data_IF_086880882677
#
_entry.id   IF_086880882677
#
_cell.length_a   1.000
_cell.length_b   1.000
_cell.length_c   1.000
_cell.angle_alpha   90.00
_cell.angle_beta   90.00
_cell.angle_gamma   90.00
#
_symmetry.space_group_name_H-M   'P 1'
#
loop_
_entity.id
_entity.type
_entity.pdbx_description
1 polymer ?
#
# COMPACT_ATOMS: atom_id res chain seq x y z
N UNK A 1 2.11 13.85 3.20
CA UNK A 1 1.54 12.49 3.66
C UNK A 1 3.02 11.57 4.30
N UNK A 2 2.30 10.86 5.44
CA UNK A 2 3.21 10.12 6.36
C UNK A 2 3.19 8.35 6.09
N UNK A 3 4.19 7.60 6.13
CA UNK A 3 4.08 6.43 5.97
C UNK A 3 2.96 6.11 7.59
N UNK A 4 1.91 5.14 7.30
CA UNK A 4 1.05 4.76 8.57
C UNK A 4 1.66 3.43 9.47
N UNK A 5 1.68 2.63 7.98
CA UNK A 5 2.26 1.25 8.37
C UNK A 5 3.51 0.69 7.44
N UNK A 6 3.84 -0.23 7.61
CA UNK A 6 4.85 -0.61 6.89
C UNK A 6 5.02 -2.36 7.43
N UNK A 7 4.53 -3.34 6.66
CA UNK A 7 4.43 -4.76 6.54
C UNK A 7 5.61 -5.33 6.00
N UNK A 8 5.90 -6.40 6.52
CA UNK A 8 7.49 -7.33 6.30
C UNK A 8 7.11 -8.27 6.03
N UNK A 9 5.95 -8.43 6.99
CA UNK A 9 5.61 -10.19 7.21
C UNK A 9 4.90 -10.30 5.67
N UNK A 10 5.67 -11.23 5.25
CA UNK A 10 4.94 -11.91 3.28
C UNK A 10 3.66 -11.93 3.16
N UNK A 11 3.05 -13.38 4.77
CA UNK A 11 1.38 -13.67 4.90
C UNK A 11 0.96 -12.35 4.86
N UNK A 12 1.37 -11.30 6.08
CA UNK A 12 0.02 -10.37 6.10
C UNK A 12 0.47 -8.89 4.97
N UNK A 13 1.12 -9.42 4.29
CA UNK A 13 1.29 -8.87 2.99
C UNK A 13 0.49 -9.31 1.75
N UNK A 14 0.40 -10.17 1.37
CA UNK A 14 -0.64 -11.00 0.95
C UNK A 14 -1.69 -10.48 1.29
N UNK A 15 -2.28 -11.18 2.95
CA UNK A 15 -3.54 -10.50 3.20
C UNK A 15 -3.92 -9.60 3.10
N UNK A 16 -3.22 -8.23 3.21
CA UNK A 16 -3.32 -6.74 2.42
C UNK A 16 -3.54 -6.54 1.00
N UNK A 17 -2.71 -7.01 0.33
CA UNK A 17 -3.12 -6.72 -1.40
C UNK A 17 -4.35 -7.28 -1.61
N UNK A 18 -4.79 -8.05 -1.91
CA UNK A 18 -6.14 -9.02 -1.86
C UNK A 18 -7.46 -8.54 -1.63
N UNK A 19 -7.54 -7.82 -0.67
CA UNK A 19 -8.35 -7.12 0.15
C UNK A 19 -8.93 -5.66 -0.91
N UNK A 20 -9.76 -6.01 -1.04
CA UNK A 20 -10.77 -4.67 -2.14
C UNK A 20 -10.82 -3.09 -1.04
N UNK A 21 -10.35 -2.05 -2.25
CA UNK A 21 -10.74 -1.07 -1.22
C UNK A 21 -11.85 -0.84 -0.37
N UNK A 22 -11.96 -0.28 0.88
CA UNK A 22 -10.69 0.92 0.91
C UNK A 22 -9.74 0.20 1.95
N UNK A 23 -9.96 -1.38 2.46
CA UNK A 23 -9.18 -2.12 3.10
C UNK A 23 -7.64 -2.61 2.60
N UNK A 24 -7.68 -2.77 1.33
CA UNK A 24 -6.70 -2.71 0.83
C UNK A 24 -6.79 -2.52 -0.86
N UNK A 25 -5.51 -2.82 -1.46
CA UNK A 25 -5.51 -2.29 -3.18
C UNK A 25 -5.98 -3.10 -4.17
N UNK A 26 -6.36 -4.42 -3.62
CA UNK A 26 -7.67 -5.68 -5.15
C UNK A 26 -5.95 -6.14 -5.76
N UNK A 27 -5.55 -6.05 -5.50
CA UNK A 27 -4.23 -6.84 -6.46
C UNK A 27 -4.34 -8.87 -6.32
N UNK A 28 -3.60 -9.08 -7.99
CA UNK A 28 -3.66 -10.19 -7.53
C UNK A 28 -2.56 -10.64 -6.75
N UNK A 29 -2.58 -11.83 -6.22
CA UNK A 29 -1.61 -12.04 -5.45
C UNK A 29 0.07 -12.19 -6.42
N UNK A 30 0.16 -12.61 -7.16
CA UNK A 30 1.37 -12.68 -7.90
C UNK A 30 2.31 -11.09 -7.94
N UNK A 31 1.48 -10.28 -7.97
CA UNK A 31 1.80 -8.92 -7.93
C UNK A 31 2.91 -9.22 -6.55
N UNK A 32 3.12 -9.86 -5.40
CA UNK A 32 4.13 -9.85 -4.46
C UNK A 32 5.16 -10.45 -4.73
N UNK A 33 5.24 -11.12 -6.16
CA UNK A 33 6.47 -11.59 -6.50
C UNK A 33 7.64 -10.37 -6.68
N UNK A 34 8.91 -10.86 -5.79
CA UNK A 34 10.13 -9.73 -5.46
C UNK A 34 9.61 -9.09 -4.37
N UNK A 35 8.62 -8.66 -3.62
CA UNK A 35 8.23 -7.97 -2.45
C UNK A 35 8.52 -8.27 -1.54
N UNK A 36 9.15 -7.38 -0.86
CA UNK A 36 9.65 -7.37 0.67
C UNK A 36 8.91 -6.60 1.86
N UNK A 37 8.05 -5.29 1.30
CA UNK A 37 7.13 -4.93 1.51
C UNK A 37 5.99 -4.18 1.57
N UNK A 38 4.63 -4.44 2.19
CA UNK A 38 3.73 -3.21 1.64
C UNK A 38 3.82 -2.00 2.50
N UNK A 39 3.72 -0.61 2.32
CA UNK A 39 3.52 0.67 3.20
C UNK A 39 2.37 1.34 2.87
N UNK A 40 1.91 1.57 3.68
CA UNK A 40 0.31 1.98 3.69
C UNK A 40 0.92 3.57 4.16
N UNK A 41 0.44 4.84 3.21
CA UNK A 41 0.98 5.74 3.76
C UNK A 41 -0.73 6.90 3.36
N UNK A 42 -0.85 7.66 4.16
CA UNK A 42 -1.61 8.51 4.12
C UNK A 42 -1.56 10.08 4.06
N UNK A 43 -2.33 11.31 3.30
CA UNK A 43 -2.42 12.58 3.47
C UNK A 43 -2.68 12.82 4.83
N UNK A 44 -1.95 14.48 4.87
CA UNK A 44 -2.17 15.01 6.34
C UNK A 44 -2.75 15.85 6.13
N UNK A 45 -4.01 16.42 6.95
CA UNK A 45 -4.70 17.53 6.98
C UNK A 45 -4.25 19.09 5.92
N UNK A 46 -2.80 19.11 5.84
CA UNK A 46 -2.22 20.35 4.82
C UNK A 46 -2.55 19.70 3.40
N UNK A 47 -2.62 18.48 3.19
CA UNK A 47 -2.76 18.09 1.75
C UNK A 47 -3.72 18.40 1.25
N UNK A 48 -3.84 19.15 -0.21
CA UNK A 48 -4.50 19.79 -1.05
C UNK A 48 -5.51 18.27 -1.55
N UNK A 49 -5.59 17.22 -1.76
CA UNK A 49 -6.21 15.82 -1.79
C UNK A 49 -6.24 15.35 -0.41
N UNK A 50 -7.36 14.56 -0.16
CA UNK A 50 -7.38 13.51 0.86
C UNK A 50 -6.72 12.37 0.22
N UNK A 51 -5.98 11.32 0.48
CA UNK A 51 -6.00 10.01 -0.30
C UNK A 51 -4.98 8.92 0.69
N UNK A 52 -5.36 7.83 0.40
CA UNK A 52 -4.70 6.57 0.88
C UNK A 52 -3.55 6.04 -0.35
N UNK A 53 -2.66 5.61 0.12
CA UNK A 53 -1.52 4.92 -1.30
C UNK A 53 -1.23 3.92 -0.55
N UNK A 54 -1.53 2.65 -1.13
CA UNK A 54 -0.49 1.37 -0.67
C UNK A 54 0.52 1.09 -2.14
N UNK A 55 1.74 0.64 -1.31
CA UNK A 55 3.12 0.73 -1.92
C UNK A 55 3.96 -0.30 -1.69
N UNK A 56 3.63 -1.48 -2.86
CA UNK A 56 4.64 -2.73 -2.73
C UNK A 56 5.80 -2.37 -3.25
N UNK A 57 6.89 -2.67 -2.18
CA UNK A 57 8.18 -2.38 -2.53
C UNK A 57 9.35 -3.22 -2.08
N UNK A 58 10.52 -2.98 -3.14
CA UNK A 58 11.30 -4.35 -3.29
C UNK A 58 13.03 -3.11 -2.61
N UNK A 59 12.85 -3.24 -1.40
CA UNK A 59 14.57 -2.85 -0.85
C UNK A 59 13.56 -0.77 -1.10
N UNK A 60 14.46 -0.12 -1.55
CA UNK A 60 13.78 1.08 -1.68
C UNK A 60 13.23 1.41 -3.02
N UNK A 61 12.29 0.22 -4.01
CA UNK A 61 11.91 0.25 -4.98
C UNK A 61 10.46 0.02 -4.78
N UNK A 62 9.11 1.18 -5.67
CA UNK A 62 8.18 1.06 -5.68
C UNK A 62 8.04 0.03 -6.68
N UNK A 63 7.76 -1.13 -6.34
CA UNK A 63 7.35 -2.47 -7.80
C UNK A 63 5.59 -2.00 -8.20
N UNK A 64 5.04 -1.45 -6.90
CA UNK A 64 3.36 -1.09 -7.77
C UNK A 64 2.88 -0.01 -6.60
N UNK A 65 2.05 0.81 -7.02
CA UNK A 65 1.51 1.73 -6.17
C UNK A 65 -0.01 2.12 -6.85
N UNK A 66 -1.09 1.95 -5.66
CA UNK A 66 -2.64 2.19 -5.63
C UNK A 66 -2.86 3.84 -4.87
N UNK A 67 -3.36 4.87 -5.36
CA UNK A 67 -3.86 5.95 -4.52
C UNK A 67 -5.24 5.84 -4.72
N UNK A 68 -5.78 5.90 -3.45
CA UNK A 68 -7.32 6.02 -3.34
C UNK A 68 -7.92 7.53 -2.44
N UNK A 69 -8.34 8.07 -3.53
CA UNK A 69 -8.92 9.19 -2.97
C UNK A 69 -10.21 9.43 -1.89
N UNK A 70 -10.28 10.36 -1.03
CA UNK A 70 -11.21 10.57 -0.45
C UNK A 70 -11.04 9.67 1.53
N UNK A 71 -10.27 9.28 1.44
CA UNK A 71 -9.66 8.12 2.74
C UNK A 71 -8.95 8.44 3.51
#
# INVERSE_FOLDING_TARGET
MYCMQRITDPAAIQAVITQAPPFGPGWDPAVMTGADALEIWATTITDPTDYVAFRLMHGSQILRELQIPGY
#
